data_IF_565810351107
#
_entry.id   IF_565810351107
#
_cell.length_a   1.000
_cell.length_b   1.000
_cell.length_c   1.000
_cell.angle_alpha   90.00
_cell.angle_beta   90.00
_cell.angle_gamma   90.00
#
_symmetry.space_group_name_H-M   'P 1'
#
loop_
_entity.id
_entity.type
_entity.pdbx_description
1 polymer ?
#
# COMPACT_ATOMS: atom_id res chain seq x y z
N UNK A 1 14.90 17.98 10.30
CA UNK A 1 14.61 17.19 11.22
C UNK A 1 15.28 16.67 12.04
N UNK A 2 15.77 16.61 13.48
CA UNK A 2 16.89 15.97 13.92
C UNK A 2 16.60 14.27 14.08
N UNK A 3 17.48 13.61 13.96
CA UNK A 3 17.51 12.23 13.31
C UNK A 3 16.79 11.13 14.41
N UNK A 4 16.20 11.92 15.69
CA UNK A 4 15.80 11.33 16.81
C UNK A 4 14.03 11.32 16.53
N UNK A 5 13.82 12.38 15.66
CA UNK A 5 12.48 12.89 15.51
C UNK A 5 11.71 12.21 14.19
N UNK A 6 13.37 12.01 13.05
CA UNK A 6 12.66 10.73 11.92
C UNK A 6 12.68 9.33 12.16
N UNK A 7 13.18 8.82 13.36
CA UNK A 7 13.22 7.60 13.89
C UNK A 7 11.56 7.44 14.55
N UNK A 8 11.18 8.64 15.47
CA UNK A 8 10.32 8.38 15.86
C UNK A 8 8.78 8.51 14.76
N UNK A 9 9.08 9.47 13.86
CA UNK A 9 7.78 9.02 13.22
C UNK A 9 7.73 8.31 11.86
N UNK A 10 9.43 7.57 11.58
CA UNK A 10 9.16 6.19 11.09
C UNK A 10 8.40 5.08 11.79
N UNK A 11 8.63 5.39 13.17
CA UNK A 11 7.89 4.24 13.75
C UNK A 11 6.94 4.42 14.05
N UNK A 12 6.09 5.36 14.13
CA UNK A 12 4.34 5.60 14.62
C UNK A 12 3.86 5.12 13.32
N UNK A 13 4.86 5.51 11.82
CA UNK A 13 3.42 5.18 10.67
C UNK A 13 4.13 3.55 10.48
N UNK A 14 4.44 3.05 11.09
CA UNK A 14 5.18 1.71 11.22
C UNK A 14 4.17 0.76 11.81
N UNK A 15 4.15 1.54 13.01
CA UNK A 15 2.77 0.84 13.91
C UNK A 15 1.59 1.60 13.56
N UNK A 16 1.41 2.47 12.95
CA UNK A 16 -0.29 2.28 12.40
C UNK A 16 -0.54 1.26 11.48
N UNK A 17 0.79 0.97 10.41
CA UNK A 17 0.51 -0.10 9.65
C UNK A 17 0.20 -1.43 10.37
N UNK A 18 0.48 -1.59 11.19
CA UNK A 18 0.09 -2.73 11.73
C UNK A 18 -1.30 -2.67 12.57
N UNK A 19 -1.71 -1.43 13.16
CA UNK A 19 -2.70 -1.56 13.90
C UNK A 19 -3.85 -1.18 12.13
N UNK A 20 -3.82 -0.54 11.25
CA UNK A 20 -4.69 -0.79 10.54
C UNK A 20 -4.85 -1.90 9.69
N UNK A 21 -3.96 -3.35 9.65
CA UNK A 21 -4.23 -4.50 9.17
C UNK A 21 -5.08 -5.30 10.16
N UNK A 22 -5.03 -4.96 11.71
CA UNK A 22 -5.95 -5.76 12.63
C UNK A 22 -6.98 -4.94 12.83
N UNK A 23 -7.50 -3.58 11.73
CA UNK A 23 -8.86 -2.94 12.29
C UNK A 23 -9.39 -3.47 10.63
N UNK A 24 -11.37 -2.93 10.93
CA UNK A 24 -11.46 -2.74 9.79
C UNK A 24 -11.77 -1.21 8.77
N UNK A 25 -10.78 -0.80 9.36
CA UNK A 25 -10.46 0.96 9.02
C UNK A 25 -9.39 0.28 8.26
N UNK A 26 -8.65 -0.57 8.27
CA UNK A 26 -7.74 -1.02 6.98
C UNK A 26 -8.02 -1.76 6.23
N UNK A 27 -8.68 -2.31 6.46
CA UNK A 27 -9.51 -3.55 5.17
C UNK A 27 -10.89 -3.30 5.03
N UNK A 28 -11.54 -2.53 4.55
CA UNK A 28 -12.62 -2.05 4.16
C UNK A 28 -13.76 -3.27 3.41
N UNK A 29 -14.36 -4.19 3.86
CA UNK A 29 -15.30 -4.89 3.27
C UNK A 29 -16.35 -4.37 2.01
N UNK A 30 -15.82 -4.82 0.51
CA UNK A 30 -16.71 -4.03 -0.04
C UNK A 30 -17.09 -5.67 -1.06
N UNK A 31 -18.02 -6.19 -0.01
CA UNK A 31 -18.52 -7.43 -0.54
C UNK A 31 -17.35 -8.51 -1.03
N UNK A 32 -17.54 -9.10 -2.18
CA UNK A 32 -16.32 -10.00 -2.55
C UNK A 32 -15.24 -9.53 -2.55
N UNK A 33 -14.59 -8.30 -2.39
CA UNK A 33 -13.64 -7.46 -2.46
C UNK A 33 -13.33 -6.85 -1.16
N UNK A 34 -12.50 -6.36 -0.59
CA UNK A 34 -11.66 -5.60 0.58
C UNK A 34 -10.75 -4.29 0.15
N UNK A 35 -11.01 -3.33 0.07
CA UNK A 35 -10.38 -1.68 -0.23
C UNK A 35 -9.41 -2.16 1.35
N UNK A 36 -7.87 -2.02 0.88
CA UNK A 36 -6.70 -1.73 1.77
C UNK A 36 -6.97 -0.64 2.43
N UNK A 37 -6.41 0.34 3.40
CA UNK A 37 -5.71 1.78 3.69
C UNK A 37 -4.27 1.46 4.40
N UNK A 38 -3.42 0.25 4.42
CA UNK A 38 -2.62 -0.01 4.93
C UNK A 38 -1.58 0.60 3.71
N UNK A 39 -1.83 1.05 3.04
CA UNK A 39 -0.91 1.67 1.89
C UNK A 39 -0.59 3.15 2.57
N UNK A 40 -1.16 3.80 2.86
CA UNK A 40 -1.67 4.77 3.66
C UNK A 40 -0.07 5.57 4.09
N UNK A 41 0.11 4.66 5.46
CA UNK A 41 1.66 5.26 5.88
C UNK A 41 2.90 4.91 5.30
N UNK A 42 2.85 4.00 4.03
CA UNK A 42 3.93 3.64 3.37
C UNK A 42 4.06 5.18 2.07
N UNK A 43 2.67 5.69 1.46
CA UNK A 43 2.50 6.72 0.74
C UNK A 43 3.05 7.95 1.30
N UNK A 44 2.50 7.85 2.90
CA UNK A 44 3.36 9.27 3.47
C UNK A 44 4.27 9.02 4.11
N UNK A 45 4.83 8.08 4.50
CA UNK A 45 6.64 8.01 4.24
C UNK A 45 7.44 8.34 3.76
N UNK A 46 7.32 8.06 2.22
CA UNK A 46 7.54 7.96 0.99
C UNK A 46 7.60 9.58 0.83
N UNK A 47 6.82 10.24 0.80
CA UNK A 47 6.81 11.29 0.63
C UNK A 47 6.61 12.50 1.65
N UNK A 48 7.16 12.12 2.92
CA UNK A 48 7.27 12.65 4.11
C UNK A 48 8.74 12.93 4.24
N UNK A 49 9.46 11.92 4.22
CA UNK A 49 10.75 11.52 4.50
C UNK A 49 11.38 12.11 3.30
N UNK A 50 11.28 12.02 1.85
CA UNK A 50 11.45 11.79 0.67
C UNK A 50 13.36 11.65 0.56
N UNK A 51 12.85 10.81 0.81
CA UNK A 51 14.45 9.38 0.94
C UNK A 51 14.17 8.12 0.94
N UNK A 52 15.30 7.45 -0.48
CA UNK A 52 15.12 5.95 -0.87
C UNK A 52 15.04 5.03 0.13
N UNK A 53 15.55 5.52 1.32
CA UNK A 53 16.24 4.50 1.82
C UNK A 53 14.81 4.09 3.24
N UNK A 54 14.33 5.44 3.14
CA UNK A 54 12.69 5.00 3.89
C UNK A 54 11.67 4.67 3.34
N UNK A 55 11.65 4.88 1.68
CA UNK A 55 10.82 3.88 1.09
C UNK A 55 11.12 2.63 1.01
N UNK A 56 12.21 1.54 0.80
CA UNK A 56 12.78 0.70 0.75
C UNK A 56 12.09 0.08 2.45
N UNK A 57 12.46 1.03 3.65
CA UNK A 57 12.11 0.33 4.90
C UNK A 57 10.53 0.09 4.84
N UNK A 58 9.49 1.00 4.49
CA UNK A 58 8.09 0.97 4.55
C UNK A 58 7.70 0.40 3.83
N UNK A 59 8.18 -0.30 2.34
CA UNK A 59 7.63 -0.88 1.38
C UNK A 59 8.42 -2.92 2.35
N UNK A 60 8.73 -2.70 2.26
CA UNK A 60 9.32 -3.71 3.46
C UNK A 60 8.65 -4.22 4.95
N UNK A 61 8.30 -3.32 5.89
CA UNK A 61 7.58 -3.32 6.85
C UNK A 61 6.00 -3.70 6.22
N UNK A 62 5.84 -3.00 5.20
CA UNK A 62 4.35 -3.27 4.47
C UNK A 62 4.03 -4.47 4.07
N UNK A 63 5.26 -5.16 3.43
CA UNK A 63 5.33 -7.02 3.22
C UNK A 63 5.43 -7.73 4.66
N UNK A 64 6.09 -7.25 5.38
CA UNK A 64 6.03 -8.16 6.64
C UNK A 64 4.58 -7.73 7.43
N UNK A 65 4.18 -6.78 7.26
CA UNK A 65 2.69 -6.86 8.03
C UNK A 65 1.69 -7.90 7.59
N UNK A 66 1.48 -7.69 5.69
CA UNK A 66 0.84 -8.16 4.67
C UNK A 66 1.06 -9.64 5.19
N UNK A 67 2.07 -10.10 5.43
CA UNK A 67 2.39 -11.83 5.90
C UNK A 67 1.81 -12.02 7.21
N UNK A 68 2.41 -11.55 8.21
CA UNK A 68 2.02 -11.68 9.53
C UNK A 68 0.41 -11.43 9.38
N UNK A 69 -0.62 -10.76 8.67
CA UNK A 69 -1.74 -10.76 8.58
C UNK A 69 -2.31 -11.71 7.83
N UNK A 70 -1.83 -12.54 7.17
CA UNK A 70 -2.04 -13.62 6.27
C UNK A 70 -2.10 -15.23 6.92
N UNK A 71 -1.63 -15.00 8.12
CA UNK A 71 -2.09 -16.36 8.85
C UNK A 71 -3.05 -16.79 9.44
N UNK A 72 -3.95 -15.18 10.00
CA UNK A 72 -5.11 -15.13 10.27
C UNK A 72 -6.29 -14.97 8.93
N UNK A 73 -6.34 -15.92 7.95
CA UNK A 73 -7.17 -15.50 6.81
C UNK A 73 -8.21 -15.47 6.80
N UNK A 74 -8.92 -13.96 6.58
CA UNK A 74 -10.51 -13.58 6.64
C UNK A 74 -11.40 -13.77 4.97
N UNK A 75 -10.41 -13.73 3.80
CA UNK A 75 -10.65 -14.41 2.41
C UNK A 75 -9.68 -15.54 1.65
N UNK A 76 -10.46 -16.26 0.72
CA UNK A 76 -9.87 -17.04 0.14
C UNK A 76 -9.02 -17.14 -0.19
N UNK A 77 -8.35 -16.01 -0.90
CA UNK A 77 -7.33 -15.74 -1.72
C UNK A 77 -6.05 -15.45 -0.63
N UNK A 78 -6.00 -14.67 0.89
CA UNK A 78 -5.58 -15.42 2.01
C UNK A 78 -4.64 -16.39 2.09
N UNK A 79 -4.43 -17.28 2.36
CA UNK A 79 -3.49 -18.33 2.06
C UNK A 79 -2.51 -18.28 0.92
N UNK A 80 -2.58 -17.84 0.13
CA UNK A 80 -1.86 -17.69 -0.64
C UNK A 80 -0.84 -16.68 -0.43
N UNK A 81 -1.27 -15.57 0.45
CA UNK A 81 -0.03 -14.59 0.90
C UNK A 81 0.85 -15.17 2.30
N UNK A 82 0.48 -16.23 2.59
CA UNK A 82 1.36 -16.76 3.74
C UNK A 82 2.95 -16.97 2.52
N UNK A 83 2.97 -17.31 1.55
CA UNK A 83 4.47 -17.09 1.14
C UNK A 83 4.98 -15.76 1.14
N UNK A 84 5.89 -15.55 1.61
CA UNK A 84 6.79 -14.32 1.41
C UNK A 84 6.86 -13.75 0.52
N UNK A 85 7.24 -14.21 -0.85
CA UNK A 85 7.32 -13.99 -1.84
C UNK A 85 5.85 -13.19 -2.61
N UNK A 86 5.35 -13.22 -2.13
CA UNK A 86 3.67 -13.19 -2.82
C UNK A 86 3.47 -12.07 -1.68
N UNK A 87 3.68 -11.72 -0.64
CA UNK A 87 3.25 -10.97 0.43
C UNK A 87 4.71 -9.80 0.46
N UNK A 88 5.86 -10.26 0.51
CA UNK A 88 6.58 -9.06 0.72
C UNK A 88 7.65 -8.32 -0.62
N UNK A 89 7.11 -9.45 -1.80
CA UNK A 89 7.93 -8.94 -2.71
C UNK A 89 7.55 -7.50 -3.14
N UNK A 90 6.01 -7.74 -3.93
CA UNK A 90 5.44 -6.64 -4.76
C UNK A 90 4.91 -5.69 -3.42
N UNK A 91 4.83 -5.30 -1.99
CA UNK A 91 5.11 -4.58 -1.35
C UNK A 91 6.07 -4.12 -1.18
N UNK A 92 7.35 -4.37 -1.11
CA UNK A 92 8.78 -3.70 -1.02
C UNK A 92 9.02 -2.77 -2.44
N UNK A 93 8.55 -3.70 -3.79
CA UNK A 93 8.43 -2.46 -5.08
C UNK A 93 6.85 -1.25 -5.15
N UNK A 94 6.32 -1.67 -4.03
CA UNK A 94 5.43 -0.44 -4.12
C UNK A 94 6.64 0.33 -3.34
N UNK A 95 7.30 0.68 -2.47
CA UNK A 95 8.06 1.32 -1.68
C UNK A 95 9.08 1.52 -3.29
N UNK A 96 9.63 0.65 -3.77
CA UNK A 96 10.74 1.38 -4.89
C UNK A 96 10.00 1.80 -5.89
N UNK A 97 8.98 1.79 -6.34
CA UNK A 97 8.50 2.12 -7.83
C UNK A 97 7.88 3.74 -7.24
N UNK A 98 6.92 3.76 -6.06
CA UNK A 98 6.36 4.31 -5.33
C UNK A 98 7.01 5.40 -4.96
N UNK A 99 8.47 5.70 -5.38
CA UNK A 99 9.30 6.33 -4.53
C UNK A 99 9.74 7.01 -6.02
N UNK A 100 10.05 6.08 -6.82
CA UNK A 100 10.52 6.68 -7.96
C UNK A 100 9.37 7.20 -8.75
N UNK A 101 7.74 7.16 -8.99
CA UNK A 101 6.94 8.02 -9.11
C UNK A 101 7.21 9.36 -8.55
N UNK A 102 6.62 9.43 -6.93
CA UNK A 102 6.98 10.80 -6.09
C UNK A 102 7.92 11.73 -6.95
N UNK A 103 9.41 11.11 -7.00
CA UNK A 103 10.06 11.93 -7.43
C UNK A 103 10.46 12.54 -9.17
N UNK A 104 9.27 11.17 -9.88
CA UNK A 104 9.17 12.32 -11.01
C UNK A 104 8.36 13.13 -11.01
N UNK A 105 6.95 12.77 -10.34
CA UNK A 105 6.16 13.59 -10.09
C UNK A 105 6.63 15.19 -9.34
N UNK A 106 7.61 15.34 -8.42
CA UNK A 106 8.09 16.16 -8.26
C UNK A 106 8.88 17.46 -9.04
N UNK A 107 9.63 16.33 -9.95
CA UNK A 107 10.53 17.26 -10.90
C UNK A 107 8.95 17.92 -12.25
N UNK A 108 7.80 17.42 -11.93
CA UNK A 108 7.12 17.96 -12.95
C UNK A 108 5.89 18.89 -12.35
N UNK A 109 5.58 19.09 -11.19
CA UNK A 109 4.77 19.68 -10.82
C UNK A 109 5.48 20.16 -8.93
N UNK A 110 4.96 21.48 -8.98
CA UNK A 110 5.92 22.32 -7.91
C UNK A 110 4.59 22.30 -6.18
N UNK A 111 3.82 21.62 -6.76
CA UNK A 111 2.41 21.75 -5.99
C UNK A 111 2.58 20.65 -5.05
N UNK A 112 3.20 20.28 -3.78
CA UNK A 112 3.24 19.34 -2.71
C UNK A 112 1.62 18.92 -2.60
N UNK A 113 0.97 19.05 -2.86
CA UNK A 113 -1.09 19.14 -2.38
C UNK A 113 -0.85 17.80 -4.01
N UNK A 114 -0.73 18.53 -4.81
CA UNK A 114 -1.40 17.79 -5.95
C UNK A 114 -0.30 16.91 -6.22
N UNK A 115 1.12 16.82 -5.65
CA UNK A 115 2.30 15.97 -6.04
C UNK A 115 1.60 14.59 -5.12
N UNK A 116 1.42 14.89 -3.89
CA UNK A 116 0.80 13.65 -3.11
C UNK A 116 -0.11 13.50 -3.32
N UNK A 117 -1.01 13.41 -3.64
CA UNK A 117 -2.51 13.31 -4.21
C UNK A 117 -2.44 12.05 -5.56
N UNK A 118 -2.03 12.83 -6.41
CA UNK A 118 -1.28 11.92 -7.39
C UNK A 118 -0.18 11.02 -6.94
N UNK A 119 0.90 11.09 -6.20
CA UNK A 119 1.65 9.46 -5.70
C UNK A 119 0.82 8.94 -5.08
N UNK A 120 0.10 9.35 -3.99
CA UNK A 120 -0.83 8.04 -3.05
C UNK A 120 -1.63 7.33 -4.23
N UNK A 121 -2.45 8.17 -5.44
CA UNK A 121 -3.26 7.36 -5.97
C UNK A 121 -2.66 6.54 -7.22
N UNK A 122 -1.77 6.80 -7.43
CA UNK A 122 -0.63 5.69 -7.92
C UNK A 122 -0.23 4.85 -7.38
N UNK A 123 0.52 5.50 -5.85
CA UNK A 123 1.23 4.06 -5.05
C UNK A 123 0.06 2.97 -5.15
N UNK A 124 -1.32 3.47 -4.59
CA UNK A 124 -2.21 2.42 -4.64
C UNK A 124 -2.82 1.52 -6.14
N UNK A 125 -2.46 2.02 -7.03
CA UNK A 125 -2.80 1.60 -8.19
C UNK A 125 -1.68 0.33 -8.27
N UNK A 126 0.16 0.97 -8.42
CA UNK A 126 0.74 -0.03 -8.78
C UNK A 126 0.72 -1.07 -7.64
N UNK A 127 0.31 -0.89 -6.12
CA UNK A 127 -0.04 -1.86 -5.36
C UNK A 127 -1.00 -3.15 -5.70
N UNK A 128 -2.05 -3.10 -5.98
CA UNK A 128 -3.17 -3.86 -7.03
C UNK A 128 -2.50 -4.62 -7.86
N UNK A 129 -1.36 -4.01 -8.52
CA UNK A 129 -0.93 -4.54 -9.91
C UNK A 129 0.30 -5.34 -9.75
N UNK A 130 1.28 -4.78 -8.65
CA UNK A 130 2.09 -5.82 -7.74
C UNK A 130 1.72 -6.94 -7.43
N UNK A 131 0.76 -7.08 -6.36
CA UNK A 131 0.22 -7.76 -5.50
C UNK A 131 -0.35 -8.88 -6.31
N UNK A 132 -1.45 -8.49 -7.12
CA UNK A 132 -2.08 -9.59 -8.57
C UNK A 132 -1.29 -9.93 -9.56
N UNK A 133 0.19 -8.73 -9.88
CA UNK A 133 0.55 -9.51 -10.96
C UNK A 133 1.55 -11.06 -10.14
N UNK A 134 2.00 -10.59 -9.33
CA UNK A 134 2.78 -11.63 -8.39
C UNK A 134 1.93 -12.76 -7.48
N UNK A 135 0.99 -12.57 -7.46
CA UNK A 135 0.46 -13.96 -6.94
C UNK A 135 -0.27 -14.84 -8.03
N UNK A 136 -0.34 -13.98 -9.27
CA UNK A 136 -0.49 -14.90 -10.64
C UNK A 136 0.69 -15.70 -11.12
N UNK A 137 1.48 -15.04 -10.83
CA UNK A 137 2.80 -15.90 -11.54
C UNK A 137 3.38 -16.94 -10.99
N UNK A 138 3.18 -16.76 -9.51
CA UNK A 138 3.52 -17.96 -8.51
C UNK A 138 2.60 -19.00 -8.36
N UNK A 139 1.09 -18.57 -8.16
CA UNK A 139 0.23 -19.64 -8.13
C UNK A 139 -1.17 -19.54 -9.51
N UNK A 140 -0.57 -19.10 -10.55
CA UNK A 140 -1.54 -19.15 -11.53
C UNK A 140 -2.91 -20.52 -11.69
N UNK A 141 -2.19 -21.58 -10.99
CA UNK A 141 -3.17 -22.68 -11.80
C UNK A 141 -4.00 -23.24 -10.41
N UNK A 142 -2.83 -23.02 -9.02
CA UNK A 142 -4.00 -22.87 -7.87
C UNK A 142 -5.40 -21.61 -7.86
N UNK A 143 -5.01 -20.74 -7.97
CA UNK A 143 -5.52 -19.55 -8.51
C UNK A 143 -6.53 -19.80 -9.21
N UNK A 144 -6.79 -20.52 -10.53
CA UNK A 144 -7.32 -20.83 -11.23
C UNK A 144 -8.44 -21.91 -11.32
N UNK A 145 -7.89 -22.21 -10.33
CA UNK A 145 -8.74 -24.43 -9.84
C UNK A 145 -9.74 -23.51 -8.64
N UNK A 146 -9.09 -22.97 -8.11
CA UNK A 146 -10.10 -21.99 -7.04
C UNK A 146 -11.16 -21.14 -7.24
N UNK A 147 -10.76 -20.82 -8.65
CA UNK A 147 -12.13 -20.08 -8.80
C UNK A 147 -12.71 -20.43 -9.63
N UNK A 148 -12.35 -21.80 -10.65
CA UNK A 148 -13.27 -22.68 -11.33
C UNK A 148 -14.05 -23.46 -10.37
N UNK A 149 -13.84 -23.73 -9.23
CA UNK A 149 -14.16 -24.56 -7.99
C UNK A 149 -15.76 -23.73 -7.31
N UNK A 150 -15.70 -22.29 -7.33
CA UNK A 150 -16.12 -21.14 -7.45
C UNK A 150 -17.41 -20.84 -8.62
N UNK A 151 -17.13 -21.06 -9.49
CA UNK A 151 -18.17 -21.70 -10.74
C UNK A 151 -17.43 -19.47 -11.63
N UNK A 152 -16.41 -19.56 -11.13
CA UNK A 152 -16.08 -18.39 -11.60
C UNK A 152 -14.61 -18.45 -13.13
N UNK A 153 -14.49 -18.01 -14.43
CA UNK A 153 -13.38 -17.56 -14.92
C UNK A 153 -12.36 -17.04 -14.21
N UNK A 154 -11.07 -17.32 -14.14
CA UNK A 154 -9.66 -16.23 -12.94
C UNK A 154 -9.88 -14.77 -13.68
N UNK A 155 -10.13 -14.92 -15.57
CA UNK A 155 -9.74 -13.67 -16.03
C UNK A 155 -10.75 -12.60 -15.38
N UNK A 156 -12.26 -13.07 -15.37
CA UNK A 156 -13.69 -12.25 -14.84
C UNK A 156 -13.90 -12.45 -13.49
N UNK A 157 -13.16 -13.10 -12.32
CA UNK A 157 -12.80 -12.86 -10.94
C UNK A 157 -11.74 -11.86 -11.01
N UNK A 158 -10.56 -11.91 -11.48
CA UNK A 158 -9.35 -11.25 -11.08
C UNK A 158 -9.55 -9.45 -11.72
N UNK A 159 -10.02 -9.43 -12.92
CA UNK A 159 -11.00 -8.29 -13.41
C UNK A 159 -12.18 -7.66 -11.96
N UNK A 160 -12.80 -8.29 -11.97
CA UNK A 160 -13.92 -7.64 -10.82
C UNK A 160 -13.27 -7.31 -9.62
N UNK A 161 -12.34 -8.24 -9.37
CA UNK A 161 -11.46 -7.97 -7.72
C UNK A 161 -10.29 -6.77 -8.05
N UNK A 162 -9.85 -6.87 -9.10
CA UNK A 162 -9.00 -5.62 -9.23
C UNK A 162 -9.86 -4.56 -9.03
N UNK A 163 -10.83 -4.13 -9.98
CA UNK A 163 -11.29 -2.82 -10.28
C UNK A 163 -12.50 -2.55 -8.70
N UNK A 164 -12.58 -3.93 -7.99
CA UNK A 164 -13.10 -3.44 -6.90
C UNK A 164 -12.65 -2.72 -5.72
N UNK A 165 -11.22 -3.21 -5.52
CA UNK A 165 -10.24 -2.84 -4.61
C UNK A 165 -9.44 -1.31 -5.29
N UNK A 166 -9.38 -1.52 -6.34
CA UNK A 166 -8.42 -0.31 -7.19
C UNK A 166 -8.62 1.05 -6.98
N UNK A 167 -9.82 0.91 -7.73
CA UNK A 167 -10.89 2.18 -7.99
C UNK A 167 -11.40 2.97 -6.36
N UNK A 168 -11.93 2.40 -5.14
CA UNK A 168 -11.33 2.89 -3.58
C UNK A 168 -10.17 3.12 -3.71
N UNK A 169 -9.26 2.15 -3.77
CA UNK A 169 -8.07 2.61 -3.07
C UNK A 169 -7.06 3.89 -3.33
N UNK A 170 -7.54 4.23 -4.85
CA UNK A 170 -6.71 5.37 -5.95
C UNK A 170 -7.61 6.17 -5.30
N UNK A 171 -8.82 6.56 -4.93
CA UNK A 171 -9.55 7.21 -4.56
C UNK A 171 -9.38 7.91 -3.04
N UNK A 172 -9.07 6.97 -2.40
CA UNK A 172 -8.42 6.63 -0.46
C UNK A 172 -7.31 7.24 -0.70
N UNK A 173 -5.96 7.31 -1.61
CA UNK A 173 -4.92 7.25 -1.24
C UNK A 173 -4.72 8.77 -1.61
N UNK A 174 -5.19 9.06 -2.99
CA UNK A 174 -5.16 10.29 -3.93
C UNK A 174 -5.65 11.73 -3.03
N UNK A 175 -6.90 11.02 -1.62
CA UNK A 175 -7.62 11.75 -0.70
C UNK A 175 -6.34 11.75 0.45
N UNK A 176 -6.43 10.97 1.02
CA UNK A 176 -5.95 10.76 2.72
C UNK A 176 -4.61 11.43 2.39
N UNK A 177 -3.58 10.95 1.85
CA UNK A 177 -2.28 11.12 1.30
C UNK A 177 -1.76 12.55 1.83
N UNK A 178 -2.18 13.32 0.69
CA UNK A 178 -2.28 15.05 1.18
C UNK A 178 -2.47 15.94 2.39
N UNK A 179 -3.76 14.64 2.98
CA UNK A 179 -4.38 15.57 4.04
C UNK A 179 -3.42 15.32 5.58
N UNK A 180 -2.76 13.96 5.42
CA UNK A 180 -1.74 13.32 6.54
C UNK A 180 -0.47 14.14 5.92
N UNK A 181 -0.39 14.38 4.72
CA UNK A 181 0.98 15.15 4.75
C UNK A 181 1.30 17.13 5.19
N UNK A 182 -0.53 17.80 4.78
CA UNK A 182 -0.21 18.57 5.31
C UNK A 182 -0.15 19.05 6.39
N UNK A 183 -1.00 17.77 7.15
CA UNK A 183 -0.81 18.00 9.14
C UNK A 183 0.80 17.39 9.37
N UNK A 184 1.74 17.04 8.93
CA UNK A 184 2.97 16.71 9.54
C UNK A 184 3.59 17.57 8.95
N UNK A 185 3.97 17.97 7.85
CA UNK A 185 4.94 19.15 7.63
C UNK A 185 4.35 20.65 8.39
N UNK A 186 3.05 20.83 8.85
CA UNK A 186 2.78 21.78 9.70
C UNK A 186 3.43 21.41 11.70
N UNK A 187 3.17 20.20 11.49
CA UNK A 187 3.70 19.96 12.75
C UNK A 187 5.33 19.87 12.60
N UNK A 188 5.93 19.34 11.48
CA UNK A 188 7.06 19.28 11.27
C UNK A 188 8.14 20.80 11.44
N UNK A 189 7.33 21.62 11.13
CA UNK A 189 7.76 23.56 10.78
C UNK A 189 7.81 23.85 11.96
N UNK A 190 6.59 23.46 13.24
CA UNK A 190 6.83 23.88 14.44
C UNK A 190 7.64 23.99 15.27
N UNK A 191 8.27 22.70 15.25
CA UNK A 191 9.26 22.08 15.64
C UNK A 191 10.67 22.87 15.86
N UNK A 192 10.79 23.11 14.57
CA UNK A 192 11.48 23.92 13.56
C UNK A 192 12.30 25.41 14.20
N UNK A 193 10.98 25.83 14.98
CA UNK A 193 11.40 26.98 15.57
C UNK A 193 10.84 27.14 16.76
#
# INVERSE_FOLDING_TARGET
MKNTMKIAFAGILIALMFVLSWTVLGMIPLGVASATTVFIPVCVGIIFFDDFKYAVVFGLFFGIVSLVRSFVPQGFLDPYFQNPIVSVLPRLLVGIVGYLIYKGLTRLMKNRIIVSSLAGGFIALINTIFTMGILILVYFQDVNQTFADNGFSILTALKTISLLNMLPEIAIGAILTPIIIKVLDKISNKNLN
#
